data_IF_793707338583
#
_entry.id   IF_793707338583
#
_cell.length_a   1.000
_cell.length_b   1.000
_cell.length_c   1.000
_cell.angle_alpha   90.00
_cell.angle_beta   90.00
_cell.angle_gamma   90.00
#
_symmetry.space_group_name_H-M   'P 1'
#
loop_
_entity.id
_entity.type
_entity.pdbx_description
1 polymer ?
#
# COMPACT_ATOMS: atom_id res chain seq x y z
N UNK A 1 34.60 -16.85 -12.30
CA UNK A 1 34.11 -16.61 -11.56
C UNK A 1 33.95 -14.90 -10.99
N UNK A 2 32.56 -14.96 -11.87
CA UNK A 2 32.10 -13.66 -11.23
C UNK A 2 31.10 -13.94 -10.57
N UNK A 3 31.13 -13.16 -9.45
CA UNK A 3 30.51 -12.58 -8.19
C UNK A 3 29.01 -12.48 -8.23
N UNK A 4 28.08 -13.35 -7.40
CA UNK A 4 27.06 -13.48 -7.23
C UNK A 4 26.59 -12.04 -6.46
N UNK A 5 25.71 -11.46 -7.23
CA UNK A 5 25.31 -10.61 -6.83
C UNK A 5 24.69 -11.17 -5.93
N UNK A 6 24.51 -10.37 -4.64
CA UNK A 6 24.06 -10.32 -3.25
C UNK A 6 22.84 -9.53 -3.25
N UNK A 7 21.35 -10.28 -4.08
CA UNK A 7 20.03 -9.94 -4.46
C UNK A 7 20.12 -8.80 -2.48
N UNK A 8 19.36 -7.96 -2.89
CA UNK A 8 19.02 -7.12 -1.80
C UNK A 8 18.41 -7.44 -1.08
N UNK A 9 18.59 -7.80 0.10
CA UNK A 9 17.97 -9.05 1.39
C UNK A 9 16.85 -8.33 2.05
N UNK A 10 15.93 -9.15 1.09
CA UNK A 10 14.44 -8.91 0.87
C UNK A 10 13.80 -8.43 2.47
N UNK A 11 14.09 -7.84 2.94
CA UNK A 11 13.41 -7.36 4.58
C UNK A 11 12.28 -7.99 4.66
N UNK A 12 11.57 -8.97 5.22
CA UNK A 12 10.64 -9.76 5.46
C UNK A 12 9.81 -8.66 5.50
N UNK A 13 8.27 -8.18 5.14
CA UNK A 13 7.14 -7.60 5.28
C UNK A 13 6.40 -7.67 6.67
N UNK A 14 6.21 -6.32 7.21
CA UNK A 14 5.65 -6.99 9.00
C UNK A 14 4.18 -7.49 8.46
N UNK A 15 4.29 -7.83 9.64
CA UNK A 15 2.37 -8.50 9.20
C UNK A 15 1.21 -7.78 8.72
N UNK A 16 1.42 -6.86 9.73
CA UNK A 16 0.33 -5.52 9.07
C UNK A 16 0.58 -4.78 7.88
N UNK A 17 1.73 -5.13 7.58
CA UNK A 17 1.43 -4.13 5.92
C UNK A 17 1.37 -5.21 4.76
N UNK A 18 1.46 -6.52 4.98
CA UNK A 18 0.56 -7.82 4.32
C UNK A 18 -0.35 -7.86 4.60
N UNK A 19 -1.31 -7.67 5.52
CA UNK A 19 -2.57 -7.62 5.31
C UNK A 19 -2.65 -6.56 4.98
N UNK A 20 -2.64 -5.40 4.87
CA UNK A 20 -2.75 -3.99 4.16
C UNK A 20 -2.73 -4.47 2.94
N UNK A 21 -1.68 -4.89 2.06
CA UNK A 21 -1.53 -5.42 0.85
C UNK A 21 -2.56 -6.19 0.46
N UNK A 22 -3.21 -7.24 1.34
CA UNK A 22 -3.82 -8.49 1.10
C UNK A 22 -5.20 -7.72 0.98
N UNK A 23 -5.44 -6.81 1.72
CA UNK A 23 -7.04 -5.87 1.68
C UNK A 23 -7.38 -5.40 -0.16
N UNK A 24 -5.88 -4.86 -0.11
CA UNK A 24 -5.70 -3.60 -1.32
C UNK A 24 -6.06 -5.48 -2.49
N UNK A 25 -5.28 -6.10 -2.96
CA UNK A 25 -5.61 -6.96 -3.45
C UNK A 25 -6.54 -7.42 -3.86
N UNK A 26 -7.87 -8.32 -2.52
CA UNK A 26 -8.68 -8.58 -2.45
C UNK A 26 -9.56 -7.54 -3.02
N UNK A 27 -9.50 -6.34 -2.64
CA UNK A 27 -10.54 -5.04 -3.53
C UNK A 27 -10.38 -4.83 -5.62
N UNK A 28 -9.18 -5.01 -5.69
CA UNK A 28 -9.17 -5.11 -6.70
C UNK A 28 -9.24 -5.88 -7.51
N UNK A 29 -9.37 -7.24 -6.89
CA UNK A 29 -10.00 -8.79 -7.81
C UNK A 29 -11.26 -8.89 -7.45
N UNK A 30 -11.77 -8.36 -6.49
CA UNK A 30 -13.36 -7.74 -6.46
C UNK A 30 -13.87 -7.30 -7.18
N UNK A 31 -13.21 -5.65 -7.66
CA UNK A 31 -13.73 -4.56 -8.99
C UNK A 31 -13.65 -4.89 -9.92
N UNK A 32 -12.20 -6.05 -10.79
CA UNK A 32 -11.67 -6.68 -12.43
C UNK A 32 -11.99 -7.53 -12.00
N UNK A 33 -13.38 -8.31 -10.97
CA UNK A 33 -13.95 -9.85 -11.89
C UNK A 33 -12.60 -10.90 -11.70
N UNK A 34 -11.64 -10.63 -11.19
CA UNK A 34 -10.47 -11.41 -11.20
C UNK A 34 -10.48 -12.54 -10.07
N UNK A 35 -10.09 -13.96 -10.38
CA UNK A 35 -9.83 -14.95 -9.08
C UNK A 35 -8.73 -14.48 -8.47
N UNK A 36 -8.47 -14.77 -6.86
CA UNK A 36 -7.24 -14.63 -6.58
C UNK A 36 -6.31 -15.59 -6.75
N UNK A 37 -6.61 -16.88 -7.30
CA UNK A 37 -5.54 -17.28 -8.20
C UNK A 37 -5.48 -17.73 -9.51
N UNK A 38 -5.71 -16.31 -10.24
CA UNK A 38 -5.20 -15.55 -11.25
C UNK A 38 -3.85 -15.35 -11.62
N UNK A 39 -3.37 -15.63 -12.71
CA UNK A 39 -1.91 -15.39 -12.96
C UNK A 39 -1.80 -13.64 -13.39
N UNK A 40 -3.11 -12.65 -13.04
CA UNK A 40 -3.17 -11.41 -13.11
C UNK A 40 -3.09 -11.27 -11.81
N UNK A 41 -3.60 -11.88 -10.67
CA UNK A 41 -3.52 -11.13 -9.30
C UNK A 41 -2.65 -11.50 -8.67
N UNK A 42 -1.81 -12.56 -9.11
CA UNK A 42 -0.52 -13.09 -9.08
C UNK A 42 0.85 -11.77 -9.16
N UNK A 43 0.68 -11.01 -10.74
CA UNK A 43 1.34 -9.69 -11.27
C UNK A 43 0.76 -8.64 -10.47
N UNK A 44 -0.28 -8.39 -9.90
CA UNK A 44 -1.00 -7.54 -9.26
C UNK A 44 -0.32 -7.35 -7.57
N UNK A 45 -0.16 -8.75 -7.11
CA UNK A 45 0.08 -8.72 -5.85
C UNK A 45 1.67 -8.73 -6.05
N UNK A 46 2.29 -8.92 -6.80
CA UNK A 46 3.96 -8.95 -6.95
C UNK A 46 4.70 -7.18 -7.59
N UNK A 47 3.54 -6.45 -7.74
CA UNK A 47 3.75 -5.20 -8.30
C UNK A 47 3.38 -4.43 -6.70
N UNK A 48 2.32 -4.78 -6.23
CA UNK A 48 1.88 -4.06 -4.71
C UNK A 48 3.17 -4.16 -3.74
N UNK A 49 3.59 -5.33 -3.55
CA UNK A 49 4.97 -5.63 -2.86
C UNK A 49 6.49 -4.94 -3.35
N UNK A 50 6.41 -5.18 -4.36
CA UNK A 50 7.62 -4.52 -5.36
C UNK A 50 7.38 -2.83 -4.69
N UNK A 51 6.32 -2.03 -4.93
CA UNK A 51 6.17 -0.80 -5.20
C UNK A 51 6.16 -0.52 -3.46
N UNK A 52 5.57 -1.03 -2.46
CA UNK A 52 5.72 -0.86 -1.14
C UNK A 52 7.32 -0.76 -0.81
N UNK A 53 8.10 -1.95 -0.78
CA UNK A 53 9.30 -1.96 -0.62
C UNK A 53 10.06 -0.90 -1.14
N UNK A 54 9.78 -0.29 -2.41
CA UNK A 54 10.96 0.91 -2.90
C UNK A 54 10.93 2.20 -2.65
N UNK A 55 9.41 2.18 -1.48
CA UNK A 55 9.27 3.72 -0.91
C UNK A 55 8.99 3.75 0.55
N UNK A 56 10.14 3.48 1.70
CA UNK A 56 9.70 3.11 2.99
C UNK A 56 8.71 4.76 3.44
N UNK A 57 8.81 4.96 2.96
CA UNK A 57 7.55 5.93 3.29
C UNK A 57 6.15 6.31 3.62
N UNK A 58 5.74 4.98 2.37
CA UNK A 58 4.89 4.58 1.90
C UNK A 58 3.82 3.82 3.31
N UNK A 59 5.04 3.02 3.99
CA UNK A 59 4.80 2.09 4.99
C UNK A 59 4.53 3.08 5.94
N UNK A 60 4.44 3.87 6.24
CA UNK A 60 4.23 5.18 6.58
C UNK A 60 3.12 5.98 6.42
N UNK A 61 2.92 5.86 5.63
CA UNK A 61 1.56 6.63 4.86
C UNK A 61 0.27 5.75 4.64
N UNK A 62 0.58 4.26 4.65
CA UNK A 62 -0.67 3.44 4.17
C UNK A 62 -1.28 3.47 6.04
N UNK A 63 0.16 3.09 7.12
CA UNK A 63 -0.77 3.24 8.34
C UNK A 63 -1.25 5.15 8.84
N UNK A 64 -2.48 5.23 9.22
CA UNK A 64 -2.88 6.34 9.15
C UNK A 64 -1.93 6.66 10.46
N UNK A 65 -0.91 7.78 10.61
CA UNK A 65 -0.60 8.23 11.53
C UNK A 65 -1.34 9.03 12.25
N UNK A 66 -1.86 9.06 13.47
CA UNK A 66 -2.86 10.14 14.13
C UNK A 66 -1.66 11.87 13.71
N UNK A 67 -0.57 11.89 13.51
CA UNK A 67 0.04 12.96 13.71
C UNK A 67 0.64 13.79 11.98
N UNK A 68 -0.15 12.93 10.85
CA UNK A 68 0.17 14.20 9.91
C UNK A 68 -0.88 14.94 9.88
N UNK A 69 -0.26 16.13 10.50
CA UNK A 69 -1.30 17.32 10.37
C UNK A 69 -1.81 18.17 9.26
N UNK A 70 -2.79 17.04 9.01
CA UNK A 70 -3.25 17.88 7.53
C UNK A 70 -3.63 18.75 7.28
N UNK A 71 -2.81 19.95 6.45
CA UNK A 71 -3.12 20.98 6.45
C UNK A 71 -4.51 21.79 6.46
N UNK A 72 -5.02 22.08 7.61
CA UNK A 72 -6.21 22.55 7.91
C UNK A 72 -6.93 23.68 6.25
N UNK A 73 -7.12 23.15 5.57
CA UNK A 73 -7.26 23.76 5.01
C UNK A 73 -8.56 24.69 4.81
N UNK A 74 -8.66 25.90 5.06
CA UNK A 74 -9.61 27.24 5.55
C UNK A 74 -10.85 26.26 4.78
N UNK A 75 -10.86 26.37 3.38
CA UNK A 75 -12.08 25.78 2.82
C UNK A 75 -12.74 24.48 3.30
N UNK A 76 -11.94 23.72 3.98
CA UNK A 76 -12.50 22.36 4.10
C UNK A 76 -13.26 22.69 5.56
N UNK A 77 -12.36 23.05 6.50
CA UNK A 77 -13.80 23.78 7.51
C UNK A 77 -14.80 24.41 7.28
N UNK A 78 -15.04 25.61 6.15
CA UNK A 78 -16.28 25.80 5.75
C UNK A 78 -17.45 25.02 4.85
N UNK A 79 -16.76 24.05 4.83
CA UNK A 79 -17.70 23.27 4.01
C UNK A 79 -18.08 22.04 5.14
N UNK A 80 -17.16 21.76 5.94
CA UNK A 80 -17.85 20.64 7.43
C UNK A 80 -18.92 21.75 7.89
N UNK A 81 -18.46 22.77 8.71
CA UNK A 81 -19.37 23.51 9.01
C UNK A 81 -21.05 24.00 8.47
N UNK A 82 -20.87 23.99 7.26
CA UNK A 82 -21.93 24.13 6.44
C UNK A 82 -23.01 22.68 6.42
N UNK A 83 -22.21 21.76 7.04
CA UNK A 83 -23.03 19.98 6.85
C UNK A 83 -23.68 19.99 8.60
N UNK A 84 -23.03 20.74 9.27
CA UNK A 84 -23.66 20.53 10.59
C UNK A 84 -25.00 21.53 10.78
#
# INVERSE_FOLDING_TARGET
>A
MIQQGEAPAQAPLAPDDLELLEKFLVAWCEENGVDRRDEAAADVASALIDWYRLDPKFGKRLKPTPDEDLPKSPEIQILLQKMA
#
